data_IF_296211672135
#
_entry.id   IF_296211672135
#
_cell.length_a   1.000
_cell.length_b   1.000
_cell.length_c   1.000
_cell.angle_alpha   90.00
_cell.angle_beta   90.00
_cell.angle_gamma   90.00
#
_symmetry.space_group_name_H-M   'P 1'
#
loop_
_entity.id
_entity.type
_entity.pdbx_description
1 polymer ?
#
# COMPACT_ATOMS: atom_id res chain seq x y z
N UNK A 1 -0.19 18.79 3.60
CA UNK A 1 -0.64 17.39 3.80
C UNK A 1 -0.54 15.98 2.90
N UNK A 2 0.18 16.64 1.47
CA UNK A 2 0.77 15.57 0.64
C UNK A 2 2.25 15.07 1.11
N UNK A 3 2.99 15.70 1.80
CA UNK A 3 4.56 15.13 2.53
C UNK A 3 4.49 14.61 3.55
N UNK A 4 2.86 14.65 4.19
CA UNK A 4 2.73 13.85 5.38
C UNK A 4 2.06 12.48 5.08
N UNK A 5 1.44 11.76 4.14
CA UNK A 5 1.19 10.90 3.55
C UNK A 5 2.18 9.84 3.16
N UNK A 6 3.00 10.89 2.08
CA UNK A 6 4.30 9.81 1.94
C UNK A 6 5.36 9.50 2.94
N UNK A 7 5.46 10.03 3.97
CA UNK A 7 6.42 9.81 5.17
C UNK A 7 5.52 8.80 5.64
N UNK A 8 4.60 8.89 5.80
CA UNK A 8 3.60 8.07 7.06
C UNK A 8 3.98 6.52 5.98
N UNK A 9 3.47 6.51 4.74
CA UNK A 9 3.53 5.34 3.23
C UNK A 9 5.20 4.59 3.79
N UNK A 10 6.64 5.34 3.61
CA UNK A 10 7.52 4.80 4.02
C UNK A 10 7.66 4.48 5.29
N UNK A 11 7.28 5.20 6.44
CA UNK A 11 7.20 4.51 8.18
C UNK A 11 6.25 3.30 8.59
N UNK A 12 4.80 2.98 7.35
CA UNK A 12 4.43 1.60 7.56
C UNK A 12 5.22 0.73 6.77
N UNK A 13 6.36 0.76 5.92
CA UNK A 13 7.11 -0.51 4.96
C UNK A 13 7.77 -0.39 5.85
N UNK A 14 8.61 0.67 6.56
CA UNK A 14 9.75 0.23 7.64
C UNK A 14 9.41 -0.59 8.63
N UNK A 15 7.67 -0.11 8.89
CA UNK A 15 7.45 -0.72 10.44
C UNK A 15 7.34 -2.27 10.17
N UNK A 16 6.60 -2.66 8.92
CA UNK A 16 6.28 -4.00 8.13
C UNK A 16 7.56 -4.90 8.26
N UNK A 17 8.71 -4.04 7.73
CA UNK A 17 9.90 -4.80 7.43
C UNK A 17 10.57 -5.05 8.89
N UNK A 18 10.25 -4.65 10.20
CA UNK A 18 10.69 -4.70 11.36
C UNK A 18 10.24 -5.70 11.98
N UNK A 19 8.72 -5.73 11.65
CA UNK A 19 7.70 -7.34 11.90
C UNK A 19 8.24 -8.48 11.66
N UNK A 20 8.16 -8.18 9.96
CA UNK A 20 8.58 -9.54 9.51
C UNK A 20 9.93 -10.21 9.90
N UNK A 21 11.04 -9.32 10.68
CA UNK A 21 12.60 -9.59 10.67
C UNK A 21 12.45 -10.03 12.28
N UNK A 22 11.12 -9.92 13.42
CA UNK A 22 11.45 -10.43 14.70
C UNK A 22 11.94 -12.02 14.57
N UNK A 23 12.53 -12.20 15.35
CA UNK A 23 12.64 -13.74 16.10
C UNK A 23 11.20 -13.83 17.02
N UNK A 24 10.28 -14.16 16.45
CA UNK A 24 8.79 -14.90 17.17
C UNK A 24 8.75 -16.17 16.44
N UNK A 25 8.16 -17.15 17.36
CA UNK A 25 8.05 -18.54 17.29
C UNK A 25 6.64 -18.47 16.06
N UNK A 26 5.93 -16.92 16.43
CA UNK A 26 4.37 -17.38 16.25
C UNK A 26 4.72 -16.44 14.54
N UNK A 27 3.86 -17.43 13.96
CA UNK A 27 3.23 -17.08 12.13
C UNK A 27 3.12 -15.65 12.01
N UNK A 28 2.04 -15.37 12.70
CA UNK A 28 1.06 -14.50 12.96
C UNK A 28 1.80 -13.10 12.65
N UNK A 29 3.19 -12.82 12.98
CA UNK A 29 3.51 -11.75 12.30
C UNK A 29 3.93 -11.36 11.60
N UNK A 30 3.42 -12.40 10.10
CA UNK A 30 3.66 -11.63 9.01
C UNK A 30 2.32 -11.42 8.51
N UNK A 31 0.97 -11.71 9.30
CA UNK A 31 -0.50 -10.94 9.01
C UNK A 31 0.05 -9.70 9.45
N UNK A 32 0.32 -9.50 10.47
CA UNK A 32 0.70 -7.71 10.77
C UNK A 32 1.65 -7.38 10.31
N UNK A 33 2.60 -8.01 9.91
CA UNK A 33 3.70 -7.24 8.52
C UNK A 33 2.72 -7.09 7.06
N UNK A 34 1.52 -7.98 6.80
CA UNK A 34 1.31 -7.58 5.18
C UNK A 34 0.38 -6.70 6.04
N UNK A 35 -0.43 -6.59 6.85
CA UNK A 35 -1.22 -5.53 7.17
C UNK A 35 -0.59 -4.20 6.88
N UNK A 36 0.59 -3.86 7.49
CA UNK A 36 1.34 -2.43 7.41
C UNK A 36 1.60 -2.66 6.48
N UNK A 37 2.50 -3.13 5.27
CA UNK A 37 2.70 -3.07 3.97
C UNK A 37 1.46 -2.59 3.34
N UNK A 38 0.30 -3.35 3.78
CA UNK A 38 -0.80 -2.44 2.74
C UNK A 38 -1.21 -1.20 3.29
N UNK A 39 -1.31 -1.22 4.35
CA UNK A 39 -1.51 0.53 4.66
C UNK A 39 -0.16 1.31 4.15
N UNK A 40 1.16 1.27 4.00
CA UNK A 40 2.20 1.66 2.80
C UNK A 40 1.63 2.17 1.88
N UNK A 41 1.04 0.91 0.62
CA UNK A 41 0.35 1.37 -0.30
C UNK A 41 -0.66 2.43 -0.03
N UNK A 42 -1.62 2.10 0.38
CA UNK A 42 -3.25 2.85 0.86
C UNK A 42 -1.99 4.27 0.77
N UNK A 43 -1.28 4.78 1.66
CA UNK A 43 -0.63 5.99 2.27
C UNK A 43 -0.24 6.81 0.89
N UNK A 44 0.77 6.04 0.12
CA UNK A 44 1.48 6.16 -0.95
C UNK A 44 0.54 6.45 -1.84
N UNK A 45 -0.69 6.05 -2.57
CA UNK A 45 -1.79 6.38 -2.57
C UNK A 45 -2.65 7.97 -2.32
N UNK A 46 -2.74 7.65 -1.23
CA UNK A 46 -3.31 9.09 -0.36
C UNK A 46 -2.71 10.36 -1.10
N UNK A 47 -0.99 9.99 -0.97
CA UNK A 47 -0.18 11.47 -1.57
C UNK A 47 -0.67 11.50 -3.31
N UNK A 48 -0.75 10.33 -3.71
CA UNK A 48 -1.09 10.56 -5.42
C UNK A 48 -2.43 11.38 -5.30
N UNK A 49 -3.43 10.70 -4.59
CA UNK A 49 -4.61 11.44 -4.82
C UNK A 49 -4.91 12.79 -4.81
N UNK A 50 -4.38 13.04 -3.19
CA UNK A 50 -4.02 14.49 -2.73
C UNK A 50 -3.24 15.70 -3.60
N UNK A 51 -1.93 15.11 -4.71
CA UNK A 51 -1.60 15.61 -5.01
C UNK A 51 -2.75 15.87 -6.94
N UNK A 52 -3.27 15.17 -7.58
CA UNK A 52 -3.64 15.43 -8.71
C UNK A 52 -4.85 15.80 -8.54
N UNK A 53 -6.09 14.93 -7.24
CA UNK A 53 -7.33 14.88 -7.28
C UNK A 53 -8.11 16.48 -6.23
N UNK A 54 -6.53 16.45 -5.19
CA UNK A 54 -6.69 16.93 -3.91
C UNK A 54 -7.82 16.26 -2.88
N UNK A 55 -8.16 14.94 -3.24
CA UNK A 55 -8.85 14.14 -2.09
C UNK A 55 -7.82 12.74 -1.80
N UNK A 56 -8.18 12.27 -0.71
CA UNK A 56 -7.81 10.96 -0.15
C UNK A 56 -9.10 10.03 0.07
N UNK A 57 -8.81 8.74 -0.07
CA UNK A 57 -9.87 7.48 0.26
C UNK A 57 -10.20 7.89 1.76
N UNK A 58 -11.70 7.91 1.83
CA UNK A 58 -12.17 8.15 3.15
C UNK A 58 -12.53 6.37 3.72
N UNK A 59 -12.74 5.93 2.38
CA UNK A 59 -12.76 4.04 3.21
C UNK A 59 -12.14 3.73 2.27
N UNK A 60 -10.67 2.70 2.71
CA UNK A 60 -9.50 2.14 1.84
C UNK A 60 -10.14 1.31 0.72
N UNK A 61 -11.38 0.90 0.84
CA UNK A 61 -12.11 0.01 -0.68
C UNK A 61 -11.82 1.56 -1.47
N UNK A 62 -12.01 2.40 -1.17
CA UNK A 62 -12.19 3.70 -2.55
C UNK A 62 -10.75 3.82 -3.10
N UNK A 63 -9.91 3.18 -2.59
CA UNK A 63 -8.56 3.25 -2.85
C UNK A 63 -8.02 3.39 -4.47
N UNK A 64 -8.39 2.15 -4.79
CA UNK A 64 -8.35 1.62 -6.27
C UNK A 64 -9.25 2.60 -7.34
N UNK A 65 -10.36 2.57 -6.98
CA UNK A 65 -10.91 4.10 -7.85
C UNK A 65 -10.08 5.41 -8.02
N UNK A 66 -9.92 5.84 -6.97
CA UNK A 66 -9.46 7.37 -7.06
C UNK A 66 -8.09 7.21 -7.60
N UNK A 67 -7.33 6.04 -7.37
CA UNK A 67 -6.29 5.73 -8.05
C UNK A 67 -6.28 6.15 -9.81
N UNK A 68 -7.11 5.38 -10.22
CA UNK A 68 -7.72 5.10 -11.49
C UNK A 68 -8.08 6.59 -12.10
N UNK A 69 -8.62 7.54 -11.60
CA UNK A 69 -9.42 8.99 -11.73
C UNK A 69 -7.98 9.34 -11.72
N UNK A 70 -6.84 9.64 -10.97
CA UNK A 70 -5.91 10.29 -10.70
C UNK A 70 -5.07 10.14 -12.39
N UNK A 71 -4.74 8.93 -12.51
CA UNK A 71 -4.32 8.41 -13.90
C UNK A 71 -4.91 8.60 -14.85
N UNK A 72 -6.15 8.93 -14.80
CA UNK A 72 -6.81 9.25 -16.11
C UNK A 72 -6.68 10.69 -16.56
N UNK A 73 -7.29 11.33 -15.37
CA UNK A 73 -6.87 12.97 -15.48
C UNK A 73 -6.13 14.02 -15.51
N UNK A 74 -4.53 13.31 -14.97
CA UNK A 74 -3.66 13.62 -15.51
C UNK A 74 -2.84 13.24 -16.72
N UNK A 75 -3.02 12.46 -17.73
CA UNK A 75 -2.63 11.93 -18.21
C UNK A 75 -1.33 10.91 -17.85
N UNK A 76 -1.26 9.66 -16.89
CA UNK A 76 -0.38 9.60 -16.19
C UNK A 76 -0.32 7.77 -17.11
N UNK A 77 -1.04 7.67 -18.03
CA UNK A 77 -1.17 6.29 -18.69
C UNK A 77 0.05 5.77 -18.58
N UNK A 78 0.81 5.22 -18.21
CA UNK A 78 2.33 4.60 -18.26
C UNK A 78 2.47 4.31 -16.64
N UNK A 79 1.93 5.00 -16.03
CA UNK A 79 1.72 4.15 -14.59
C UNK A 79 0.38 3.30 -14.65
N UNK A 80 -0.74 3.10 -15.31
CA UNK A 80 -1.49 2.26 -15.10
C UNK A 80 -1.27 0.65 -14.96
N UNK A 81 -0.23 0.16 -15.31
CA UNK A 81 0.06 -0.93 -15.11
C UNK A 81 0.01 -1.33 -13.31
N UNK A 82 0.56 -0.23 -12.08
CA UNK A 82 0.57 -0.33 -10.87
C UNK A 82 -0.69 -0.29 -10.54
N UNK A 83 -2.02 -0.45 -11.29
CA UNK A 83 -3.75 -0.53 -11.08
C UNK A 83 -3.43 -1.86 -9.88
N UNK A 84 -3.17 -2.95 -10.38
CA UNK A 84 -2.96 -4.65 -9.62
C UNK A 84 -2.70 -4.23 -8.60
N UNK A 85 -1.62 -3.37 -8.20
CA UNK A 85 -0.57 -3.32 -6.67
C UNK A 85 -1.69 -3.00 -5.70
N UNK A 86 -2.38 -1.95 -5.97
CA UNK A 86 -3.47 -1.62 -5.30
C UNK A 86 -4.72 -2.00 -5.07
N UNK A 87 -5.16 -3.01 -6.13
CA UNK A 87 -6.82 -4.17 -5.88
C UNK A 87 -5.96 -4.53 -5.02
N UNK A 88 -4.85 -5.38 -5.08
CA UNK A 88 -4.48 -6.44 -4.29
C UNK A 88 -4.01 -6.56 -3.31
N UNK A 89 -3.98 -4.72 -2.67
CA UNK A 89 -4.16 -4.60 -1.00
C UNK A 89 -4.68 -4.38 -1.03
N UNK A 90 -5.99 -4.14 -1.44
CA UNK A 90 -7.07 -4.08 -0.78
C UNK A 90 -7.83 -5.39 -0.22
N UNK A 91 -7.55 -6.30 -1.30
CA UNK A 91 -7.97 -7.75 -1.32
C UNK A 91 -7.25 -8.13 -0.03
N UNK A 92 -5.83 -7.82 0.08
CA UNK A 92 -5.34 -8.75 1.43
C UNK A 92 -5.78 -7.94 2.57
N UNK A 93 -5.78 -6.37 3.03
CA UNK A 93 -6.29 -5.81 3.82
C UNK A 93 -7.40 -6.58 4.30
N UNK A 94 -8.37 -6.87 3.79
CA UNK A 94 -9.73 -7.77 3.95
C UNK A 94 -9.41 -9.14 4.53
N UNK A 95 -8.68 -9.47 4.15
CA UNK A 95 -8.05 -10.82 4.72
C UNK A 95 -6.94 -10.75 5.93
N UNK A 96 -6.41 -10.01 5.91
CA UNK A 96 -5.63 -9.21 6.93
C UNK A 96 -6.21 -9.25 7.92
N UNK A 97 -7.17 -8.18 7.83
CA UNK A 97 -8.16 -7.74 9.23
C UNK A 97 -9.21 -8.46 9.44
N UNK A 98 -9.95 -9.33 8.68
CA UNK A 98 -11.40 -9.70 8.91
C UNK A 98 -11.53 -11.23 9.36
N UNK A 99 -10.47 -11.64 8.44
CA UNK A 99 -11.12 -13.30 8.06
C UNK A 99 -9.61 -14.49 9.16
N UNK A 100 -9.15 -14.02 9.64
CA UNK A 100 -8.09 -14.60 10.24
C UNK A 100 -7.33 -15.46 9.46
N UNK A 101 -6.57 -14.72 8.26
CA UNK A 101 -5.96 -15.56 7.24
C UNK A 101 -4.27 -15.72 7.59
N UNK A 102 -4.04 -16.96 7.42
CA UNK A 102 -2.53 -16.97 7.84
C UNK A 102 -2.07 -16.37 6.50
N UNK A 103 -0.68 -15.42 7.19
CA UNK A 103 -0.19 -15.27 6.13
C UNK A 103 1.65 -15.65 6.38
N UNK A 104 2.50 -16.42 5.32
CA UNK A 104 3.42 -16.85 5.23
C UNK A 104 4.77 -15.84 4.96
N UNK A 105 5.59 -15.96 5.00
CA UNK A 105 6.89 -15.29 4.91
C UNK A 105 6.62 -14.60 3.54
N UNK A 106 6.37 -15.95 2.74
CA UNK A 106 6.02 -15.43 1.02
C UNK A 106 5.42 -14.63 0.29
N UNK A 107 3.84 -14.78 1.30
CA UNK A 107 2.93 -13.44 1.30
C UNK A 107 3.18 -12.06 1.51
N UNK A 108 4.27 -11.93 2.63
CA UNK A 108 4.83 -10.33 3.30
C UNK A 108 5.62 -10.19 2.21
N UNK A 109 6.72 -11.49 1.87
CA UNK A 109 7.79 -10.83 0.47
C UNK A 109 7.10 -10.63 -0.56
N UNK A 110 5.97 -10.86 -1.01
CA UNK A 110 5.31 -10.92 -2.23
C UNK A 110 4.64 -8.68 -2.15
N UNK A 111 3.79 -8.55 -1.50
CA UNK A 111 3.16 -7.68 -0.95
C UNK A 111 4.62 -6.59 -0.77
N UNK A 112 5.44 -7.08 0.24
CA UNK A 112 6.73 -5.52 0.60
C UNK A 112 7.32 -5.22 -0.99
N UNK A 113 7.79 -6.16 -1.57
CA UNK A 113 7.94 -5.93 -2.95
C UNK A 113 6.82 -4.83 -3.91
N UNK A 114 5.81 -5.17 -4.23
CA UNK A 114 4.86 -4.30 -4.28
C UNK A 114 4.70 -3.45 -3.84
N UNK A 115 4.72 -2.78 -2.93
CA UNK A 115 4.72 -1.77 -1.71
C UNK A 115 5.76 -1.06 -2.07
N UNK A 116 7.01 -1.31 -2.20
CA UNK A 116 8.45 -0.83 -3.12
C UNK A 116 8.22 -0.06 -4.16
N UNK A 117 7.96 -1.14 -5.11
CA UNK A 117 7.65 -0.66 -6.46
C UNK A 117 6.72 0.78 -6.71
N UNK A 118 5.67 0.31 -5.51
CA UNK A 118 4.34 1.48 -5.37
C UNK A 118 5.07 2.53 -5.10
N UNK A 119 5.40 2.45 -4.16
CA UNK A 119 6.02 3.66 -3.40
C UNK A 119 7.08 4.47 -4.32
N UNK A 120 7.93 3.74 -4.82
CA UNK A 120 9.10 4.39 -6.28
C UNK A 120 8.43 4.94 -6.75
N UNK A 121 7.46 4.62 -7.37
CA UNK A 121 6.53 4.58 -8.77
C UNK A 121 5.63 6.15 -8.20
N UNK A 122 5.09 6.74 -7.16
CA UNK A 122 4.97 7.63 -6.13
C UNK A 122 5.95 8.60 -5.99
N UNK A 123 7.11 8.23 -5.62
CA UNK A 123 8.28 9.25 -5.68
C UNK A 123 8.79 10.00 -6.64
N UNK A 124 9.05 9.41 -8.02
CA UNK A 124 9.29 10.08 -9.10
C UNK A 124 7.90 10.79 -9.80
N UNK A 125 6.62 11.17 -9.00
CA UNK A 125 5.48 11.43 -9.32
C UNK A 125 5.77 12.52 -8.63
N UNK A 126 6.06 12.99 -7.08
CA UNK A 126 5.51 13.75 -6.01
C UNK A 126 6.46 15.09 -5.85
#
# INVERSE_FOLDING_TARGET
MEKHHFEQAKLWLEGAKYIASCATEDNNKYAVAVAMAVHSIIKANDTLTYKYLQEVAKRHDEAPKLFEEAIKRHGLDGKSSYKHIIYEAIGNKAKAEYRGAFFSKNDFESIRRNAEKFIKMIEELV
#
